data_IF_588120763923
#
_entry.id   IF_588120763923
#
_cell.length_a   1.000
_cell.length_b   1.000
_cell.length_c   1.000
_cell.angle_alpha   90.00
_cell.angle_beta   90.00
_cell.angle_gamma   90.00
#
_symmetry.space_group_name_H-M   'P 1'
#
loop_
_entity.id
_entity.type
_entity.pdbx_description
1 polymer ?
#
# COMPACT_ATOMS: atom_id res chain seq x y z
N UNK A 1 -3.05 29.25 -1.74
CA UNK A 1 -1.57 28.93 -2.69
C UNK A 1 -2.13 27.66 -3.50
N UNK A 2 -1.72 27.87 -4.50
CA UNK A 2 -2.14 26.67 -5.75
C UNK A 2 -2.90 25.10 -5.89
N UNK A 3 -1.89 24.81 -4.38
CA UNK A 3 -2.29 23.44 -3.50
C UNK A 3 -3.11 22.84 -2.79
N UNK A 4 -3.99 24.44 -2.28
CA UNK A 4 -5.11 24.37 -1.40
C UNK A 4 -6.00 24.36 -2.14
N UNK A 5 -6.31 25.04 -3.46
CA UNK A 5 -6.98 25.27 -4.62
C UNK A 5 -6.97 23.84 -5.04
N UNK A 6 -6.26 22.89 -5.10
CA UNK A 6 -6.11 21.69 -5.66
C UNK A 6 -7.15 20.51 -4.67
N UNK A 7 -6.56 20.81 -3.60
CA UNK A 7 -7.32 20.22 -2.00
C UNK A 7 -8.50 20.26 -2.01
N UNK A 8 -9.06 21.27 -2.33
CA UNK A 8 -10.18 22.15 -2.29
C UNK A 8 -11.67 21.14 -3.30
N UNK A 9 -11.23 20.56 -4.34
CA UNK A 9 -11.61 19.71 -5.41
C UNK A 9 -12.26 18.55 -4.85
N UNK A 10 -13.13 17.89 -5.89
CA UNK A 10 -13.62 16.35 -6.00
C UNK A 10 -12.63 15.76 -6.30
N UNK A 11 -12.28 13.90 -5.17
CA UNK A 11 -11.20 13.94 -4.90
C UNK A 11 -10.61 13.18 -6.66
N UNK A 12 -11.45 13.29 -7.63
CA UNK A 12 -10.80 12.56 -9.06
C UNK A 12 -10.62 13.58 -9.99
N UNK A 13 -10.94 14.51 -9.64
CA UNK A 13 -10.00 16.15 -9.99
C UNK A 13 -9.28 16.34 -9.26
N UNK A 14 -8.73 16.47 -8.28
CA UNK A 14 -7.44 16.54 -7.65
C UNK A 14 -6.48 15.78 -7.58
N UNK A 15 -6.99 14.69 -7.88
CA UNK A 15 -6.15 13.55 -8.59
C UNK A 15 -5.51 13.86 -10.00
N UNK A 16 -6.41 14.39 -10.81
CA UNK A 16 -5.99 14.51 -12.47
C UNK A 16 -4.98 16.11 -11.97
N UNK A 17 -5.47 16.87 -11.16
CA UNK A 17 -4.84 18.28 -11.03
C UNK A 17 -3.50 17.91 -10.33
N UNK A 18 -2.92 16.93 -9.17
CA UNK A 18 -2.20 16.36 -9.23
C UNK A 18 -1.02 15.95 -9.93
N UNK A 19 -1.41 15.27 -10.53
CA UNK A 19 -0.98 13.86 -11.88
C UNK A 19 -0.63 14.88 -12.83
N UNK A 20 -1.27 16.53 -12.89
CA UNK A 20 -0.40 17.11 -14.37
C UNK A 20 0.94 17.73 -13.87
N UNK A 21 1.18 17.66 -12.20
CA UNK A 21 2.59 18.72 -12.12
C UNK A 21 3.24 18.01 -12.73
N UNK A 22 4.52 18.70 -13.36
CA UNK A 22 5.13 17.75 -13.53
C UNK A 22 6.88 17.63 -12.55
N UNK A 23 7.30 16.29 -12.48
CA UNK A 23 7.40 15.22 -11.53
C UNK A 23 6.68 14.72 -10.66
N UNK A 24 5.26 14.90 -10.37
CA UNK A 24 4.64 14.29 -9.69
C UNK A 24 3.84 13.12 -10.41
N UNK A 25 4.48 11.74 -9.95
CA UNK A 25 3.98 10.69 -10.18
C UNK A 25 3.10 10.28 -9.04
N UNK A 26 2.47 9.03 -9.80
CA UNK A 26 1.20 7.91 -9.12
C UNK A 26 1.45 8.02 -8.04
N UNK A 27 2.61 7.38 -7.33
CA UNK A 27 2.85 7.67 -5.79
C UNK A 27 2.87 8.68 -5.38
N UNK A 28 3.41 9.84 -5.26
CA UNK A 28 3.34 10.96 -5.02
C UNK A 28 1.89 11.69 -4.43
N UNK A 29 0.88 11.61 -5.80
CA UNK A 29 -0.24 12.30 -5.73
C UNK A 29 -0.94 11.30 -4.43
N UNK A 30 -0.76 9.73 -4.55
CA UNK A 30 -1.59 9.20 -3.55
C UNK A 30 -1.17 8.99 -2.13
N UNK A 31 -0.13 9.68 -2.13
CA UNK A 31 0.46 9.95 -0.88
C UNK A 31 -0.55 11.30 -0.09
N UNK A 32 -0.64 12.27 -1.52
CA UNK A 32 -1.09 13.82 -0.88
C UNK A 32 -2.43 13.39 -0.58
N UNK A 33 -3.35 12.74 -1.52
CA UNK A 33 -4.23 12.31 -1.39
C UNK A 33 -4.69 11.28 0.31
N UNK A 34 -3.88 10.61 0.09
CA UNK A 34 -4.45 10.00 1.48
C UNK A 34 -4.16 10.59 2.64
N UNK A 35 -3.55 11.48 3.18
CA UNK A 35 -3.25 12.83 3.55
C UNK A 35 -4.10 13.75 4.18
N UNK A 36 -4.61 14.19 2.75
CA UNK A 36 -5.45 15.68 3.33
C UNK A 36 -7.03 14.90 2.47
N UNK A 37 -7.14 14.07 1.72
CA UNK A 37 -8.78 13.50 1.63
C UNK A 37 -8.85 12.51 1.82
N UNK A 38 -7.94 11.17 2.19
CA UNK A 38 -8.42 10.01 2.85
C UNK A 38 -8.47 8.86 1.42
N UNK A 39 -8.93 7.92 1.83
CA UNK A 39 -9.74 6.70 1.03
C UNK A 39 -8.48 6.28 -0.12
N UNK A 40 -7.36 6.21 -0.15
CA UNK A 40 -6.68 5.81 -0.97
C UNK A 40 -5.09 5.00 -0.31
N UNK A 41 -4.71 4.25 -0.84
CA UNK A 41 -3.48 3.32 -0.06
C UNK A 41 -2.52 3.55 -1.27
N UNK A 42 -1.19 4.73 -0.35
CA UNK A 42 -0.05 4.85 -1.72
C UNK A 42 0.97 3.33 -1.26
N UNK A 43 0.89 3.06 -2.47
CA UNK A 43 1.96 1.63 -2.40
C UNK A 43 3.55 1.81 -2.54
N UNK A 44 4.14 1.44 -1.71
CA UNK A 44 5.60 1.80 -1.69
C UNK A 44 6.22 0.19 -2.35
N UNK A 45 7.32 0.19 -2.00
CA UNK A 45 8.45 -1.18 -1.83
C UNK A 45 7.98 -1.83 -0.75
N UNK A 46 7.30 -1.33 0.53
CA UNK A 46 7.44 -2.33 1.88
C UNK A 46 5.78 -2.84 1.64
N UNK A 47 5.03 -1.92 1.18
CA UNK A 47 3.83 -2.22 0.63
C UNK A 47 3.44 -3.14 -0.01
N UNK A 48 4.33 -2.86 -1.62
CA UNK A 48 4.00 -3.73 -2.65
C UNK A 48 4.47 -5.55 -2.14
N UNK A 49 5.60 -5.51 -1.15
CA UNK A 49 6.09 -6.63 -1.52
C UNK A 49 5.43 -7.36 -0.23
N UNK A 50 4.68 -6.53 1.14
CA UNK A 50 4.11 -7.21 2.11
C UNK A 50 2.53 -7.72 1.51
N UNK A 51 2.31 -6.75 0.61
CA UNK A 51 0.69 -6.99 -0.17
C UNK A 51 1.27 -8.28 -0.54
N UNK A 52 2.01 -8.61 -1.57
CA UNK A 52 2.09 -9.44 -2.24
C UNK A 52 2.04 -10.89 -1.40
N UNK A 53 3.30 -10.91 -0.52
CA UNK A 53 3.80 -12.29 0.41
C UNK A 53 2.34 -12.81 0.98
N UNK A 54 1.45 -11.50 1.55
CA UNK A 54 0.53 -12.08 2.56
C UNK A 54 -1.04 -12.44 1.39
N UNK A 55 -0.77 -12.24 0.11
CA UNK A 55 -1.82 -12.81 -0.80
C UNK A 55 -2.68 -11.89 -1.52
N UNK A 56 -2.95 -10.47 -0.60
CA UNK A 56 -3.67 -8.90 -0.93
C UNK A 56 -3.77 -8.84 -2.00
N UNK A 57 -1.95 -8.99 -2.72
CA UNK A 57 -2.85 -8.53 -4.15
C UNK A 57 -1.43 -9.67 -4.93
N UNK A 58 -1.43 -10.08 -6.11
CA UNK A 58 -0.95 -11.08 -7.01
C UNK A 58 0.10 -10.16 -8.08
N UNK A 59 -0.84 -8.51 -7.70
CA UNK A 59 -0.01 -7.95 -9.20
C UNK A 59 1.58 -7.13 -8.97
N UNK A 60 2.38 -6.92 -10.19
CA UNK A 60 3.32 -5.77 -10.01
C UNK A 60 3.31 -4.65 -10.49
N UNK A 61 2.03 -4.07 -10.72
CA UNK A 61 1.44 -3.10 -10.92
C UNK A 61 0.96 -2.13 -10.08
N UNK A 62 1.52 -0.97 -9.92
CA UNK A 62 1.21 -0.02 -8.73
C UNK A 62 -0.47 -0.24 -8.62
N UNK A 63 -1.35 0.55 -9.44
CA UNK A 63 -2.28 1.11 -9.83
C UNK A 63 -3.47 -0.61 -9.16
N UNK A 64 -2.90 -1.38 -9.55
CA UNK A 64 -3.19 -2.79 -9.39
C UNK A 64 -3.63 -2.81 -7.68
N UNK A 65 -2.34 -3.14 -7.45
CA UNK A 65 -1.88 -3.09 -5.79
C UNK A 65 -3.18 -2.38 -5.20
N UNK A 66 -2.53 -1.14 -5.99
CA UNK A 66 -3.75 -0.19 -4.54
C UNK A 66 -4.94 -0.43 -5.08
N UNK A 67 -5.58 -0.72 -5.90
CA UNK A 67 -7.19 -1.24 -6.02
C UNK A 67 -7.53 -2.71 -5.63
N UNK A 68 -6.38 -3.38 -5.29
CA UNK A 68 -6.75 -4.41 -4.32
C UNK A 68 -6.35 -4.06 -3.39
N UNK A 69 -5.54 -3.55 -2.48
CA UNK A 69 -5.70 -3.18 -1.06
C UNK A 69 -6.91 -2.15 -1.03
N UNK A 70 -7.40 -1.09 -1.42
CA UNK A 70 -8.29 -0.19 -1.56
C UNK A 70 -9.56 -1.17 -1.17
N UNK A 71 -10.22 -2.72 -1.76
CA UNK A 71 -10.95 -3.34 -1.47
C UNK A 71 -10.90 -4.14 -0.48
N UNK A 72 -9.54 -4.57 0.27
CA UNK A 72 -9.73 -4.83 1.61
C UNK A 72 -9.76 -3.90 2.86
N UNK A 73 -9.41 -3.05 2.55
CA UNK A 73 -9.62 -1.80 3.99
C UNK A 73 -11.01 -0.75 3.22
N UNK A 74 -11.33 -0.55 4.38
CA UNK A 74 -12.86 0.24 4.11
C UNK A 74 -11.72 1.73 4.30
N UNK A 75 -12.21 2.35 4.27
CA UNK A 75 -12.04 3.98 2.98
C UNK A 75 -11.11 4.59 4.31
N UNK A 76 -11.83 4.56 5.67
CA UNK A 76 -11.68 5.49 6.85
C UNK A 76 -10.12 5.12 7.48
N UNK A 77 -9.88 3.52 7.31
CA UNK A 77 -8.73 2.93 7.82
C UNK A 77 -7.37 2.57 6.73
N UNK A 78 -7.13 3.08 5.63
CA UNK A 78 -6.73 3.20 4.34
C UNK A 78 -5.31 3.41 4.82
N UNK A 79 -5.45 4.90 5.48
CA UNK A 79 -4.21 5.88 5.78
C UNK A 79 -3.27 4.97 6.58
N UNK A 80 -4.03 4.15 7.39
CA UNK A 80 -3.62 3.31 8.94
C UNK A 80 -3.05 2.00 8.24
N UNK A 81 -3.71 1.66 7.71
CA UNK A 81 -3.55 0.10 6.50
C UNK A 81 -1.88 0.31 5.98
N UNK A 82 -2.04 1.38 5.56
CA UNK A 82 -0.89 1.63 4.47
C UNK A 82 0.65 2.32 5.96
N UNK A 83 0.42 2.41 7.00
CA UNK A 83 1.35 2.50 8.22
C UNK A 83 1.40 1.58 8.30
N UNK A 84 0.46 0.46 8.57
CA UNK A 84 1.08 -0.67 9.17
C UNK A 84 1.59 -1.66 8.50
N UNK A 85 1.47 -1.49 7.13
CA UNK A 85 2.38 -2.16 5.54
C UNK A 85 3.43 -1.54 5.53
N UNK A 86 4.03 -0.45 5.67
CA UNK A 86 5.31 -0.39 6.08
C UNK A 86 5.73 -0.80 6.95
N UNK A 87 4.96 -0.23 8.51
CA UNK A 87 5.84 -1.03 9.58
C UNK A 87 6.13 -1.67 9.36
N UNK A 88 5.43 -3.34 8.94
CA UNK A 88 5.91 -4.50 8.94
C UNK A 88 6.91 -4.79 7.65
N UNK A 89 6.66 -4.32 6.88
CA UNK A 89 8.05 -4.30 6.10
C UNK A 89 9.22 -4.27 6.39
N UNK A 90 9.36 -3.14 7.27
CA UNK A 90 10.15 -2.91 7.35
C UNK A 90 10.94 -3.27 9.00
N UNK A 91 9.94 -3.80 9.64
CA UNK A 91 10.71 -4.29 11.02
C UNK A 91 10.68 -5.67 10.63
N UNK A 92 9.85 -6.36 10.05
CA UNK A 92 9.55 -8.15 10.18
C UNK A 92 9.39 -8.55 8.92
N UNK A 93 8.86 -8.29 7.98
CA UNK A 93 8.67 -8.99 6.61
C UNK A 93 10.03 -8.01 5.49
N UNK A 94 10.98 -8.48 5.90
CA UNK A 94 12.07 -7.63 5.01
C UNK A 94 12.25 -8.47 4.19
N UNK A 95 13.00 -7.32 3.16
CA UNK A 95 13.08 -8.12 1.55
C UNK A 95 13.63 -9.62 1.61
N UNK A 96 14.88 -9.08 2.00
CA UNK A 96 16.05 -10.89 2.50
C UNK A 96 15.60 -11.05 3.80
N UNK A 97 15.57 -12.41 3.85
CA UNK A 97 15.38 -13.18 5.17
C UNK A 97 14.56 -12.23 5.79
N UNK A 98 13.09 -12.57 5.84
CA UNK A 98 11.99 -11.92 6.73
C UNK A 98 12.01 -13.04 8.11
N UNK A 99 11.24 -12.13 8.80
CA UNK A 99 11.68 -12.72 10.12
C UNK A 99 9.97 -13.47 10.67
N UNK A 100 9.89 -14.45 10.03
CA UNK A 100 8.37 -14.94 9.89
C UNK A 100 7.96 -15.69 11.04
N UNK A 101 8.90 -16.23 11.61
CA UNK A 101 8.48 -16.74 12.66
C UNK A 101 7.91 -15.84 13.92
N UNK A 102 8.52 -14.73 13.95
CA UNK A 102 7.63 -13.70 14.84
C UNK A 102 6.52 -12.65 14.35
N UNK A 103 6.37 -12.88 13.15
CA UNK A 103 5.33 -12.80 12.39
C UNK A 103 4.31 -12.71 12.72
N UNK A 104 3.05 -11.30 13.06
CA UNK A 104 1.47 -11.93 13.58
C UNK A 104 0.64 -12.10 12.64
N UNK A 105 1.61 -12.27 11.66
CA UNK A 105 0.39 -12.53 10.13
C UNK A 105 0.96 -13.57 9.76
N UNK A 106 1.47 -14.55 10.36
CA UNK A 106 2.70 -16.01 9.76
C UNK A 106 1.01 -16.76 9.53
N UNK A 107 0.45 -17.06 9.88
CA UNK A 107 -0.51 -17.88 9.75
C UNK A 107 -1.52 -17.98 8.82
N UNK A 108 -2.01 -16.41 8.59
CA UNK A 108 -2.93 -16.16 7.22
C UNK A 108 -1.75 -15.45 6.38
N UNK A 109 -0.28 -16.20 5.82
CA UNK A 109 0.69 -15.82 4.90
C UNK A 109 0.82 -16.76 4.16
N UNK A 110 0.07 -16.28 2.94
CA UNK A 110 0.13 -17.08 1.57
C UNK A 110 2.00 -17.50 1.34
N UNK A 111 3.09 -16.61 1.63
CA UNK A 111 4.51 -16.91 1.04
C UNK A 111 4.63 -17.71 2.19
N UNK A 112 4.62 -17.78 3.61
CA UNK A 112 4.85 -18.17 5.16
C UNK A 112 4.71 -19.86 4.92
N UNK A 113 3.11 -19.70 4.17
CA UNK A 113 2.53 -20.64 4.26
C UNK A 113 3.21 -22.29 3.00
N UNK A 114 3.65 -21.59 1.76
CA UNK A 114 3.98 -22.35 0.82
C UNK A 114 5.86 -23.15 0.66
N UNK A 115 5.97 -21.71 2.47
CA UNK A 115 7.30 -22.54 3.00
C UNK A 115 6.92 -23.76 3.82
N UNK A 116 6.10 -24.29 4.06
CA UNK A 116 5.89 -25.39 4.67
C UNK A 116 5.50 -26.90 3.73
N UNK A 117 5.05 -26.48 2.76
CA UNK A 117 4.96 -27.45 1.94
C UNK A 117 6.12 -28.38 1.13
N UNK A 118 7.64 -27.05 1.44
CA UNK A 118 8.26 -27.63 0.31
C UNK A 118 9.57 -28.76 2.16
N UNK A 119 8.66 -28.72 2.85
CA UNK A 119 9.67 -29.06 3.93
C UNK A 119 8.94 -30.62 4.69
N UNK A 120 7.47 -30.74 3.73
CA UNK A 120 6.50 -32.17 4.65
C UNK A 120 7.13 -33.12 3.43
#
# INVERSE_FOLDING_TARGET
>A
NDLETILAMPPEEARRALTSIPGVGEKTVDVVLALFKGGVVPVDTHVRRVANRLGLSKSSSYRKIREDLERYFPSDFRLEAHMYLILLGRRICRARKPLCEICPLRSYCEYALKGREIQR
#
